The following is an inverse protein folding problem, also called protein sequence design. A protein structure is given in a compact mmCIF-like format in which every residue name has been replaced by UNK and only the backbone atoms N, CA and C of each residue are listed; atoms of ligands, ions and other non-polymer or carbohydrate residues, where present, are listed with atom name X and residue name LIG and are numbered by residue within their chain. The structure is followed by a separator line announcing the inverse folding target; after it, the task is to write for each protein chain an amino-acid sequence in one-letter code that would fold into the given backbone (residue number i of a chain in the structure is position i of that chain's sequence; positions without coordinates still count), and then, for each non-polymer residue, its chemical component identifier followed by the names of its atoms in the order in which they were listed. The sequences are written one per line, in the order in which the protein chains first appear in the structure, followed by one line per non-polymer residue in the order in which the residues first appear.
data_IF_325884131454
#
_entry.id   IF_325884131454
#
_cell.length_a   1.000
_cell.length_b   1.000
_cell.length_c   1.000
_cell.angle_alpha   90.00
_cell.angle_beta   90.00
_cell.angle_gamma   90.00
#
_symmetry.space_group_name_H-M   'P 1'
#
loop_
_entity.id
_entity.type
_entity.pdbx_description
1 polymer ?
#
# COMPACT_ATOMS: atom_id res chain seq x y z
N UNK A 1 -30.10 11.86 24.91
CA UNK A 1 -28.81 11.93 25.47
C UNK A 1 -28.30 10.16 25.52
N UNK A 2 -29.07 9.61 26.10
CA UNK A 2 -28.46 8.09 26.05
C UNK A 2 -28.12 7.53 24.31
N UNK A 3 -28.51 7.71 23.59
CA UNK A 3 -28.10 7.52 22.39
C UNK A 3 -26.78 7.95 21.50
N UNK A 4 -26.85 9.41 22.20
CA UNK A 4 -25.17 10.37 21.72
C UNK A 4 -24.72 9.54 22.43
N UNK A 5 -24.70 9.48 23.97
CA UNK A 5 -23.68 8.85 24.58
C UNK A 5 -22.88 6.97 24.20
N UNK A 6 -24.37 6.37 23.93
CA UNK A 6 -23.91 5.28 23.64
C UNK A 6 -22.90 5.56 22.28
N UNK A 7 -23.54 6.07 21.14
CA UNK A 7 -22.88 6.57 20.11
C UNK A 7 -21.45 6.57 20.13
N UNK A 8 -20.62 7.45 21.25
CA UNK A 8 -19.34 7.88 21.54
C UNK A 8 -19.23 6.85 21.77
N UNK A 9 -19.52 5.91 22.68
CA UNK A 9 -18.82 5.13 22.94
C UNK A 9 -18.46 3.78 22.43
N UNK A 10 -19.29 3.84 21.31
CA UNK A 10 -19.30 2.82 20.14
C UNK A 10 -18.04 3.12 19.33
N UNK A 11 -18.17 4.16 18.59
CA UNK A 11 -17.11 5.11 17.87
C UNK A 11 -15.38 5.19 18.96
N UNK A 12 -15.47 5.40 20.19
CA UNK A 12 -14.02 5.71 20.65
C UNK A 12 -13.62 3.94 20.55
N UNK A 13 -14.33 3.20 20.76
CA UNK A 13 -14.39 1.30 21.02
C UNK A 13 -13.77 0.87 19.57
N UNK A 14 -14.30 1.15 18.19
CA UNK A 14 -14.24 0.91 17.23
C UNK A 14 -13.04 1.54 16.60
N UNK A 15 -12.73 2.94 16.76
CA UNK A 15 -11.36 3.47 16.27
C UNK A 15 -10.02 3.00 17.04
N UNK A 16 -10.22 2.45 18.53
CA UNK A 16 -9.68 1.60 19.32
C UNK A 16 -8.72 0.37 18.46
N UNK A 17 -9.96 -0.04 18.58
CA UNK A 17 -10.05 -1.54 18.07
C UNK A 17 -9.18 -1.55 16.81
N UNK A 18 -9.61 -0.56 15.72
CA UNK A 18 -9.09 -0.62 14.36
C UNK A 18 -7.71 -0.31 15.09
N UNK A 19 -7.15 0.82 15.26
CA UNK A 19 -5.71 1.10 15.50
C UNK A 19 -5.15 0.12 16.46
N UNK A 20 -5.35 -0.93 17.08
CA UNK A 20 -4.52 -1.78 17.96
C UNK A 20 -4.23 -2.51 17.03
N UNK A 21 -5.28 -3.09 16.17
CA UNK A 21 -4.88 -4.34 15.30
C UNK A 21 -4.37 -4.10 14.23
N UNK A 22 -4.47 -3.06 13.64
CA UNK A 22 -3.83 -2.47 12.68
C UNK A 22 -2.50 -1.62 13.14
N UNK A 23 -1.78 -1.62 14.32
CA UNK A 23 -0.66 -0.64 14.55
C UNK A 23 0.14 -2.31 15.01
N UNK A 24 -0.89 -3.12 15.28
CA UNK A 24 0.03 -4.65 15.63
C UNK A 24 0.33 -5.61 14.20
N UNK A 25 -0.32 -5.26 13.60
CA UNK A 25 -0.25 -6.29 12.26
C UNK A 25 0.67 -4.95 11.31
N UNK A 26 0.76 -3.95 11.35
CA UNK A 26 2.03 -3.38 10.88
C UNK A 26 3.45 -3.25 11.18
N UNK A 27 3.16 -3.45 12.78
CA UNK A 27 4.29 -3.55 13.49
C UNK A 27 5.32 -4.95 12.94
N UNK A 28 4.31 -5.89 13.47
CA UNK A 28 4.67 -7.10 12.88
C UNK A 28 4.99 -7.67 11.41
N UNK A 29 4.37 -6.47 10.65
CA UNK A 29 4.79 -7.21 8.98
C UNK A 29 6.12 -6.22 9.15
N UNK A 30 6.04 -4.57 9.26
CA UNK A 30 7.45 -4.42 9.20
C UNK A 30 8.80 -4.98 10.01
N UNK A 31 8.46 -5.94 11.38
CA UNK A 31 9.96 -6.76 11.56
C UNK A 31 9.82 -7.63 10.51
N UNK A 32 9.08 -8.27 9.66
CA UNK A 32 9.14 -9.58 9.14
C UNK A 32 10.11 -8.96 7.90
N UNK A 33 10.03 -7.68 7.01
CA UNK A 33 10.47 -7.14 6.03
C UNK A 33 12.05 -7.15 6.42
N UNK A 34 11.92 -6.22 7.70
CA UNK A 34 13.60 -6.30 7.95
C UNK A 34 14.23 -7.62 8.22
N UNK A 35 13.95 -8.59 9.03
CA UNK A 35 14.53 -9.42 9.58
C UNK A 35 14.47 -10.68 8.13
N UNK A 36 13.91 -10.48 7.31
CA UNK A 36 13.61 -11.55 6.55
C UNK A 36 13.34 -11.02 4.73
N UNK A 37 13.76 -10.19 4.07
CA UNK A 37 13.58 -9.34 2.90
C UNK A 37 13.55 -10.45 2.07
N UNK A 38 14.61 -11.22 1.69
CA UNK A 38 14.75 -12.05 0.91
C UNK A 38 12.86 -13.17 0.73
N UNK A 39 12.37 -13.85 1.99
CA UNK A 39 11.71 -14.70 2.22
C UNK A 39 9.81 -13.91 1.80
N UNK A 40 10.49 -12.64 2.41
CA UNK A 40 9.12 -11.54 2.33
C UNK A 40 8.90 -11.57 0.59
N UNK A 41 9.89 -10.68 0.35
CA UNK A 41 9.49 -11.11 -1.28
C UNK A 41 9.17 -11.61 -2.31
N UNK A 42 9.35 -12.82 -1.68
CA UNK A 42 8.96 -14.36 -2.24
C UNK A 42 7.36 -14.62 -2.12
N UNK A 43 7.10 -14.57 -0.94
CA UNK A 43 5.68 -14.09 -0.44
C UNK A 43 4.61 -13.88 -1.26
N UNK A 44 5.19 -12.04 -1.19
CA UNK A 44 4.81 -11.43 -2.08
C UNK A 44 4.33 -12.08 -3.51
N UNK A 45 5.44 -12.33 -3.86
CA UNK A 45 5.37 -12.66 -5.47
C UNK A 45 4.29 -13.89 -5.63
N UNK A 46 4.75 -14.89 -4.44
CA UNK A 46 3.52 -15.95 -4.50
C UNK A 46 2.25 -15.28 -4.73
N UNK A 47 1.73 -14.44 -3.66
CA UNK A 47 0.46 -14.12 -3.57
C UNK A 47 0.23 -13.23 -5.36
N UNK A 48 0.93 -12.44 -5.58
CA UNK A 48 1.05 -12.01 -6.90
C UNK A 48 0.96 -12.83 -7.85
N UNK A 49 1.68 -13.80 -8.01
CA UNK A 49 1.79 -14.82 -9.37
C UNK A 49 0.14 -16.17 -8.79
N UNK A 50 0.00 -16.17 -8.03
CA UNK A 50 -1.56 -16.55 -7.39
C UNK A 50 -3.10 -15.66 -8.22
N UNK A 51 -2.72 -14.19 -7.62
CA UNK A 51 -3.70 -13.43 -8.62
C UNK A 51 -3.96 -13.36 -9.89
N UNK A 52 -2.19 -13.40 -10.67
CA UNK A 52 -2.22 -13.56 -12.23
C UNK A 52 -2.87 -14.53 -12.51
N UNK A 53 -2.58 -16.15 -11.87
CA UNK A 53 -3.70 -17.28 -12.50
C UNK A 53 -5.04 -17.21 -11.98
N UNK A 54 -5.44 -16.57 -11.23
CA UNK A 54 -7.12 -16.54 -10.53
C UNK A 54 -7.65 -15.70 -11.64
N UNK A 55 -6.93 -14.33 -11.79
CA UNK A 55 -7.32 -13.23 -13.03
C UNK A 55 -7.44 -13.81 -14.38
N UNK A 56 -6.30 -14.56 -14.92
CA UNK A 56 -6.30 -15.47 -16.19
C UNK A 56 -7.54 -15.79 -15.98
N UNK A 57 -7.80 -17.04 -15.23
CA UNK A 57 -9.01 -17.80 -15.32
C UNK A 57 -10.02 -17.00 -15.57
N UNK A 58 -10.80 -15.85 -14.85
CA UNK A 58 -12.07 -14.59 -14.90
C UNK A 58 -11.63 -14.15 -16.05
N UNK A 59 -10.42 -13.90 -16.72
CA UNK A 59 -10.85 -13.13 -18.04
C UNK A 59 -10.94 -14.10 -19.25
N UNK A 60 -10.62 -15.77 -19.33
CA UNK A 60 -10.80 -16.30 -20.38
C UNK A 60 -12.46 -16.72 -19.79
N UNK A 61 -12.76 -16.59 -18.72
CA UNK A 61 -14.27 -17.16 -18.55
C UNK A 61 -15.11 -16.13 -19.05
N UNK A 62 -14.95 -14.66 -18.76
CA UNK A 62 -15.59 -13.33 -19.50
C UNK A 62 -15.52 -13.78 -20.97
N UNK A 63 -14.36 -13.68 -21.63
CA UNK A 63 -14.41 -13.92 -22.85
C UNK A 63 -15.11 -14.87 -23.59
N UNK A 64 -14.98 -16.01 -22.95
CA UNK A 64 -16.10 -17.46 -23.12
C UNK A 64 -17.86 -17.47 -22.89
N UNK A 65 -17.95 -16.32 -22.18
CA UNK A 65 -19.52 -16.13 -21.61
C UNK A 65 -20.38 -14.60 -22.26
N UNK A 66 -18.98 -13.99 -22.26
CA UNK A 66 -19.94 -12.75 -23.11
C UNK A 66 -20.25 -12.83 -24.42
N UNK A 67 -21.70 -13.23 -24.64
CA UNK A 67 -22.39 -13.57 -25.72
C UNK A 67 -22.67 -12.12 -26.62
N UNK A 68 -23.05 -11.38 -25.64
CA UNK A 68 -23.55 -9.54 -26.16
C UNK A 68 -22.59 -9.21 -26.06
N UNK A 69 -21.16 -8.82 -26.46
CA UNK A 69 -20.25 -8.72 -26.39
C UNK A 69 -19.29 -8.21 -28.05
N UNK A 70 -19.32 -7.29 -28.73
CA UNK A 70 -18.22 -7.44 -30.02
C UNK A 70 -17.65 -8.49 -30.26
N UNK A 71 -17.43 -9.11 -31.25
CA UNK A 71 -15.84 -10.80 -31.20
C UNK A 71 -14.85 -10.19 -30.64
N UNK A 72 -14.02 -8.61 -31.10
CA UNK A 72 -12.76 -7.98 -30.76
C UNK A 72 -12.67 -8.26 -29.15
N UNK A 73 -13.63 -7.67 -28.52
CA UNK A 73 -13.50 -7.54 -26.93
C UNK A 73 -13.47 -9.24 -26.32
N UNK A 74 -14.27 -9.95 -27.10
CA UNK A 74 -14.31 -11.94 -26.59
C UNK A 74 -12.97 -11.85 -26.35
N UNK A 75 -12.59 -11.58 -27.49
CA UNK A 75 -10.78 -11.89 -27.77
C UNK A 75 -9.84 -11.77 -27.34
N UNK A 76 -10.03 -10.26 -26.99
CA UNK A 76 -9.19 -9.54 -26.18
C UNK A 76 -9.35 -10.27 -24.85
N UNK A 77 -10.28 -10.47 -23.91
CA UNK A 77 -10.35 -10.96 -22.57
C UNK A 77 -9.62 -12.71 -22.95
N UNK A 78 -9.57 -13.27 -23.77
CA UNK A 78 -9.09 -14.45 -23.85
C UNK A 78 -7.90 -14.59 -24.01
N UNK A 79 -7.51 -13.54 -24.89
CA UNK A 79 -5.88 -13.65 -24.98
C UNK A 79 -4.67 -13.05 -23.71
N UNK A 80 -5.73 -12.19 -23.03
CA UNK A 80 -4.81 -11.19 -21.88
C UNK A 80 -5.28 -12.12 -20.92
N UNK A 81 -6.07 -13.19 -20.62
CA UNK A 81 -6.33 -14.19 -19.43
C UNK A 81 -5.46 -15.36 -19.88
N UNK A 82 -4.67 -15.73 -20.74
CA UNK A 82 -3.84 -16.85 -21.29
C UNK A 82 -2.56 -16.08 -20.79
N UNK A 83 -2.39 -14.64 -21.19
CA UNK A 83 -0.80 -14.27 -21.04
C UNK A 83 -0.88 -14.06 -19.49
N UNK A 84 -1.93 -13.85 -18.81
CA UNK A 84 -2.06 -13.63 -16.94
C UNK A 84 -1.80 -15.50 -16.52
N UNK A 85 -2.50 -16.00 -16.88
CA UNK A 85 -2.04 -17.28 -16.72
C UNK A 85 -0.24 -18.00 -17.03
N UNK A 86 0.13 -17.30 -18.03
CA UNK A 86 0.94 -17.67 -18.61
C UNK A 86 2.42 -17.35 -17.62
N UNK A 87 2.13 -15.87 -17.37
CA UNK A 87 2.74 -15.47 -16.42
C UNK A 87 2.92 -15.35 -15.56
N UNK A 88 1.13 -15.89 -14.44
CA UNK A 88 1.25 -16.88 -13.00
C UNK A 88 2.12 -18.17 -12.78
N UNK A 89 2.13 -19.04 -14.27
CA UNK A 89 2.90 -20.17 -14.10
C UNK A 89 4.54 -20.05 -14.47
N UNK A 90 4.80 -19.13 -15.00
CA UNK A 90 6.32 -18.97 -15.14
C UNK A 90 6.81 -18.03 -14.10
N UNK A 91 6.03 -17.15 -13.48
CA UNK A 91 6.50 -16.76 -11.74
C UNK A 91 6.54 -18.12 -10.42
N UNK A 92 6.00 -19.00 -10.73
CA UNK A 92 5.83 -19.99 -9.74
C UNK A 92 6.89 -21.11 -10.23
N UNK A 93 7.31 -21.20 -11.49
CA UNK A 93 8.21 -21.97 -11.53
C UNK A 93 9.52 -21.50 -10.75
N UNK A 94 9.79 -20.40 -10.73
CA UNK A 94 11.27 -19.78 -10.08
C UNK A 94 10.44 -18.53 -9.17
N UNK A 95 10.25 -18.69 -8.18
CA UNK A 95 9.62 -17.29 -7.33
C UNK A 95 10.74 -16.46 -6.76
N UNK A 96 11.70 -17.10 -6.62
CA UNK A 96 13.04 -16.73 -6.29
C UNK A 96 13.62 -15.33 -7.40
N UNK A 97 13.80 -15.58 -8.48
CA UNK A 97 13.79 -14.91 -9.76
C UNK A 97 12.63 -14.16 -9.78
N UNK A 98 11.40 -14.76 -10.19
CA UNK A 98 10.22 -13.54 -10.32
C UNK A 98 9.94 -12.66 -9.40
N UNK A 99 10.39 -13.02 -7.78
CA UNK A 99 10.47 -12.11 -7.12
C UNK A 99 11.55 -11.13 -7.34
N UNK A 100 12.86 -11.23 -7.79
CA UNK A 100 14.02 -10.13 -8.08
C UNK A 100 13.42 -9.19 -9.16
N UNK A 101 12.85 -10.14 -10.46
CA UNK A 101 12.01 -9.59 -11.36
C UNK A 101 10.72 -8.16 -10.73
N UNK A 102 10.13 -8.92 -9.87
CA UNK A 102 9.47 -7.94 -9.71
C UNK A 102 9.45 -6.74 -9.21
N UNK A 103 10.73 -7.16 -8.34
CA UNK A 103 10.98 -5.86 -7.18
C UNK A 103 11.83 -4.91 -8.24
N UNK A 104 12.51 -5.30 -9.14
CA UNK A 104 12.84 -4.38 -10.07
C UNK A 104 11.95 -3.76 -10.78
N UNK A 105 10.86 -4.58 -11.43
CA UNK A 105 9.81 -3.74 -12.16
C UNK A 105 8.69 -2.35 -10.68
N UNK A 106 8.85 -2.61 -10.06
CA UNK A 106 8.48 -1.81 -8.93
C UNK A 106 9.20 -0.71 -8.31
N UNK A 107 10.80 -0.81 -8.41
CA UNK A 107 11.42 -0.17 -8.00
C UNK A 107 11.67 0.95 -9.61
N UNK A 108 11.94 0.61 -10.57
CA UNK A 108 12.11 0.99 -11.71
C UNK A 108 10.39 2.11 -11.82
N UNK A 109 9.22 1.48 -11.65
CA UNK A 109 8.43 2.47 -11.71
C UNK A 109 7.84 3.06 -11.04
N UNK A 110 8.76 3.42 -9.07
CA UNK A 110 8.97 4.20 -8.57
C UNK A 110 9.80 5.73 -8.65
N UNK A 111 10.87 4.91 -9.48
CA UNK A 111 11.77 5.87 -10.05
C UNK A 111 11.09 6.72 -11.33
N UNK A 112 10.52 6.55 -12.15
CA UNK A 112 9.65 6.81 -13.15
C UNK A 112 8.38 7.71 -12.65
N UNK A 113 7.78 7.46 -11.68
CA UNK A 113 6.66 8.19 -10.94
C UNK A 113 6.98 9.48 -10.23
N UNK A 114 8.61 9.21 -9.52
CA UNK A 114 9.24 10.16 -9.07
C UNK A 114 9.66 11.50 -9.75
N UNK A 115 10.20 10.93 -11.27
CA UNK A 115 10.42 11.99 -12.31
C UNK A 115 9.46 13.00 -12.86
N UNK A 116 8.24 11.64 -13.28
CA UNK A 116 6.97 12.55 -13.64
C UNK A 116 6.50 13.74 -12.52
N UNK A 117 6.21 13.06 -11.25
CA UNK A 117 5.65 13.86 -10.60
C UNK A 117 6.48 15.36 -10.31
N UNK A 118 7.94 15.24 -10.65
CA UNK A 118 8.47 16.72 -9.99
C UNK A 118 8.46 17.31 -11.41
N UNK A 119 8.04 16.48 -12.80
CA UNK A 119 7.79 17.18 -14.14
C UNK A 119 6.33 17.66 -14.00
N UNK A 120 5.74 17.48 -13.02
CA UNK A 120 3.73 17.71 -12.91
C UNK A 120 4.07 19.07 -11.89
N UNK A 121 4.97 18.93 -10.52
CA UNK A 121 5.19 19.99 -9.66
C UNK A 121 5.86 21.05 -10.17
N UNK A 122 6.93 21.03 -11.67
CA UNK A 122 7.12 21.95 -12.04
C UNK A 122 5.92 23.13 -12.87
N UNK A 123 5.42 22.43 -13.51
CA UNK A 123 4.15 22.30 -14.10
C UNK A 123 2.76 23.74 -13.63
N UNK A 124 2.88 23.09 -12.11
CA UNK A 124 2.29 23.72 -10.92
C UNK A 124 2.57 25.03 -9.98
N UNK A 125 4.41 25.33 -10.92
CA UNK A 125 4.96 26.35 -10.11
C UNK A 125 3.65 27.64 -9.96
N UNK A 126 3.47 27.80 -8.90
CA UNK A 126 2.99 29.38 -9.30
C UNK A 126 1.87 29.62 -8.71
N UNK A 127 1.32 28.31 -9.02
CA UNK A 127 -0.31 28.10 -8.47
C UNK A 127 -0.65 27.24 -7.28
N UNK A 128 0.28 26.94 -6.89
CA UNK A 128 0.15 26.20 -5.29
C UNK A 128 0.66 26.37 -4.07
N UNK A 129 0.95 27.75 -4.02
CA UNK A 129 1.55 28.12 -2.65
C UNK A 129 3.10 28.79 -3.01
N UNK A 130 3.81 27.89 -2.04
CA UNK A 130 4.85 28.37 -1.74
C UNK A 130 6.43 28.11 -3.17
N UNK A 131 6.04 28.97 -4.09
CA UNK A 131 6.76 28.64 -5.30
C UNK A 131 8.65 27.77 -4.60
N UNK A 132 9.17 28.56 -3.80
CA UNK A 132 10.43 27.90 -3.43
C UNK A 132 10.78 26.56 -2.87
N UNK A 133 9.09 25.88 -2.32
CA UNK A 133 8.91 24.63 -1.57
C UNK A 133 8.83 24.02 -3.17
N UNK A 134 8.17 24.20 -3.93
CA UNK A 134 7.73 23.08 -5.16
C UNK A 134 8.77 23.29 -6.01
N UNK A 135 9.68 24.25 -6.08
CA UNK A 135 11.08 24.15 -7.11
C UNK A 135 11.73 23.18 -6.54
N UNK A 136 11.92 22.99 -4.57
CA UNK A 136 13.02 22.16 -3.97
C UNK A 136 12.40 20.78 -4.28
N UNK A 137 11.11 20.65 -4.14
CA UNK A 137 10.74 19.47 -4.40
C UNK A 137 10.87 18.81 -5.19
N UNK A 138 10.36 19.21 -6.60
CA UNK A 138 10.15 19.05 -8.09
C UNK A 138 12.14 18.43 -8.18
N UNK A 139 12.89 19.36 -8.44
CA UNK A 139 14.11 18.90 -8.37
C UNK A 139 14.79 18.07 -7.31
N UNK A 140 14.30 17.52 -6.42
CA UNK A 140 14.73 16.52 -5.45
C UNK A 140 14.05 15.00 -6.00
N UNK A 141 12.26 15.51 -6.49
CA UNK A 141 12.17 14.47 -7.19
C UNK A 141 12.32 13.92 -8.19
N UNK A 142 12.87 14.61 -9.16
CA UNK A 142 13.78 14.02 -10.56
C UNK A 142 14.85 13.51 -9.89
N UNK A 143 15.38 13.93 -9.09
CA UNK A 143 17.13 13.55 -9.26
C UNK A 143 17.14 12.31 -8.43
N UNK A 144 16.14 12.05 -7.38
CA UNK A 144 15.92 11.07 -6.97
C UNK A 144 15.28 9.81 -7.39
N UNK A 145 14.24 10.32 -8.65
CA UNK A 145 13.89 9.19 -9.07
C UNK A 145 15.28 8.95 -10.53
N UNK A 146 16.02 10.09 -10.99
CA UNK A 146 17.17 9.25 -11.56
C UNK A 146 18.12 8.77 -11.04
N UNK A 147 18.30 9.17 -9.82
CA UNK A 147 19.54 8.00 -9.18
C UNK A 147 18.57 6.76 -8.86
N UNK A 148 17.62 6.42 -8.35
CA UNK A 148 16.78 4.96 -8.49
C UNK A 148 16.95 4.36 -9.83
N UNK A 149 16.43 5.05 -10.93
CA UNK A 149 16.89 4.18 -11.76
C UNK A 149 18.26 3.95 -12.56
N UNK A 150 19.38 4.28 -11.98
CA UNK A 150 20.65 4.37 -12.47
C UNK A 150 21.11 3.40 -11.19
N UNK A 151 20.57 3.35 -10.18
CA UNK A 151 21.46 2.22 -9.43
C UNK A 151 19.81 1.44 -8.79
N UNK A 152 19.21 0.71 -9.22
CA UNK A 152 17.79 -0.02 -8.60
C UNK A 152 18.33 -0.68 -7.70
N UNK A 153 19.21 -1.41 -7.61
CA UNK A 153 19.24 -2.40 -6.97
C UNK A 153 19.83 -1.72 -5.33
N UNK A 154 20.22 -0.67 -5.24
CA UNK A 154 20.51 -0.24 -3.49
C UNK A 154 19.62 0.76 -3.79
N UNK A 155 18.73 1.30 -4.50
CA UNK A 155 17.43 2.00 -3.91
C UNK A 155 16.19 1.11 -4.04
N UNK A 156 16.38 -0.03 -4.39
CA UNK A 156 15.65 -0.92 -4.06
C UNK A 156 15.71 -1.36 -2.45
N UNK A 157 17.29 -1.87 -1.86
CA UNK A 157 16.91 -1.59 -0.54
C UNK A 157 16.57 -0.28 0.26
N UNK A 158 17.46 0.36 0.01
CA UNK A 158 16.89 2.01 0.86
C UNK A 158 15.10 2.03 0.56
N UNK A 159 14.64 1.59 -0.37
CA UNK A 159 13.30 1.66 -0.61
C UNK A 159 12.43 0.46 0.87
N UNK A 160 13.12 -0.77 0.43
CA UNK A 160 12.73 -1.24 1.08
C UNK A 160 12.73 -1.20 2.37
N UNK A 161 14.00 -0.77 3.20
CA UNK A 161 14.28 -0.48 4.26
C UNK A 161 13.50 0.96 5.11
N UNK A 162 13.52 1.88 4.18
CA UNK A 162 12.43 2.81 4.55
C UNK A 162 11.41 2.40 4.88
N UNK A 163 10.51 1.21 3.88
CA UNK A 163 9.10 0.79 4.19
C UNK A 163 9.12 -0.15 5.40
N UNK A 164 10.10 -0.97 5.50
CA UNK A 164 10.13 -1.32 6.71
C UNK A 164 10.00 -1.03 8.50
N UNK A 165 11.19 0.06 8.33
CA UNK A 165 11.05 0.89 9.25
C UNK A 165 9.94 1.56 9.41
N UNK A 166 9.33 2.11 8.35
CA UNK A 166 8.28 3.01 8.43
C UNK A 166 7.06 2.11 9.07
N UNK A 167 6.81 0.93 8.50
CA UNK A 167 6.11 -0.01 9.25
C UNK A 167 6.08 -0.34 10.45
N UNK A 168 7.16 -0.54 10.94
CA UNK A 168 7.55 -0.44 12.78
C UNK A 168 6.94 0.81 13.45
N UNK A 169 7.58 1.84 13.01
CA UNK A 169 7.35 3.21 13.30
C UNK A 169 5.64 3.88 13.53
N UNK A 170 5.14 3.08 12.58
CA UNK A 170 3.82 3.35 12.04
C UNK A 170 3.22 2.53 13.23
N UNK A 171 3.48 1.01 12.94
CA UNK A 171 2.77 0.42 14.09
C UNK A 171 2.50 0.72 15.22
N UNK A 172 4.09 1.00 15.98
CA UNK A 172 4.64 1.67 17.38
C UNK A 172 3.26 2.59 17.28
N UNK A 173 3.77 3.72 16.38
CA UNK A 173 2.29 5.06 16.79
C UNK A 173 0.70 4.84 17.14
N UNK A 174 0.38 3.81 16.21
CA UNK A 174 -0.96 3.39 16.13
C UNK A 174 -0.97 2.58 17.33
N UNK A 175 -0.66 1.86 17.85
CA UNK A 175 -0.44 1.21 19.05
C UNK A 175 -0.47 1.93 20.65
N UNK A 176 0.21 2.92 20.43
CA UNK A 176 0.11 4.05 21.31
C UNK A 176 -1.18 4.99 21.22
N UNK A 177 -1.28 5.32 19.93
CA UNK A 177 -2.45 5.83 19.58
C UNK A 177 -3.69 5.04 20.67
N UNK A 178 -4.10 3.85 19.86
CA UNK A 178 -4.83 3.19 20.47
C UNK A 178 -4.83 3.11 22.05
N UNK A 179 -4.04 2.79 23.30
CA UNK A 179 -3.77 3.00 24.54
C UNK A 179 -4.56 4.56 24.77
N UNK A 180 -3.90 5.66 24.52
CA UNK A 180 -4.48 7.05 24.80
C UNK A 180 -5.63 7.16 24.62
N UNK A 181 -6.24 6.65 23.30
CA UNK A 181 -7.63 6.81 22.71
C UNK A 181 -8.98 6.15 23.63
N UNK A 182 -8.10 5.13 24.49
CA UNK A 182 -8.87 4.08 25.60
C UNK A 182 -8.60 4.68 26.84
N UNK A 183 -7.83 5.85 27.41
CA UNK A 183 -7.98 6.53 28.75
C UNK A 183 -9.30 7.67 28.16
N UNK A 184 -9.02 8.55 27.17
CA UNK A 184 -9.60 9.27 26.98
C UNK A 184 -11.04 9.19 26.83
N UNK A 185 -11.48 8.07 26.10
CA UNK A 185 -12.37 7.59 26.28
C UNK A 185 -13.60 6.84 27.34
N UNK A 186 -12.48 6.68 28.31
CA UNK A 186 -12.93 6.55 30.02
C UNK A 186 -13.42 7.80 30.76
N UNK A 187 -12.33 8.60 30.55
CA UNK A 187 -12.63 10.08 31.31
C UNK A 187 -13.76 11.02 30.68
N UNK A 188 -14.05 10.73 28.89
CA UNK A 188 -14.82 11.57 29.05
C UNK A 188 -16.16 11.05 29.37
N UNK A 189 -16.87 9.84 29.39
CA UNK A 189 -18.03 8.95 29.58
C UNK A 189 -17.96 9.43 31.52
N UNK A 190 -16.89 9.22 32.19
CA UNK A 190 -16.96 9.90 33.55
C UNK A 190 -17.23 10.98 33.59
N UNK A 191 -16.78 12.06 32.93
CA UNK A 191 -17.36 13.39 33.07
C UNK A 191 -19.09 13.26 32.49
N UNK A 192 -19.81 13.17 31.71
CA UNK A 192 -20.86 13.10 31.60
C UNK A 192 -21.96 12.73 32.23
N UNK A 193 -21.34 11.09 32.88
CA UNK A 193 -21.82 10.89 33.48
C UNK A 193 -22.36 11.60 35.21
N UNK A 194 -20.78 12.55 35.53
CA UNK A 194 -21.35 13.50 36.53
C UNK A 194 -22.11 14.67 36.78
N UNK A 195 -21.90 14.72 34.95
CA UNK A 195 -23.20 16.37 35.09
C UNK A 195 -24.77 15.27 35.17
N UNK A 196 -24.89 14.33 34.31
CA UNK A 196 -25.91 13.66 34.82
C UNK A 196 -26.72 13.24 35.73
N UNK A 197 -25.97 13.45 37.00
CA UNK A 197 -26.52 13.02 38.58
C UNK A 197 -26.29 14.68 39.62
N UNK A 198 -26.51 15.66 39.02
CA UNK A 198 -26.55 16.88 39.53
C UNK A 198 -28.08 17.47 39.09
#
# INVERSE_FOLDING_TARGET
MSEALSGAKSLFKSIRITLAVSGVIALIAGIVLLVWPVKSAVIVTAIFASYLVVAGLVYIGLGIFSHARGGWARVGHIVLGLFYIAAGVIAFANLGVAAATLALVVVIFIGISWIIDGVVSLSLLGQDGSRVWTLLYALLSIIAGVVVLFSPLIAGLAIWLFFGISLVALGIVQIIRAITLGRDGKDFVAAVQSETTV
#
